data_IF_948225371169
#
_entry.id   IF_948225371169
#
_cell.length_a   1.000
_cell.length_b   1.000
_cell.length_c   1.000
_cell.angle_alpha   90.00
_cell.angle_beta   90.00
_cell.angle_gamma   90.00
#
_symmetry.space_group_name_H-M   'P 1'
#
loop_
_entity.id
_entity.type
_entity.pdbx_description
1 polymer ?
#
# COMPACT_ATOMS: atom_id res chain seq x y z
N UNK A 1 11.56 -23.48 7.03
CA UNK A 1 11.49 -23.10 8.34
C UNK A 1 10.71 -21.67 8.18
N UNK A 2 9.79 -21.33 8.54
CA UNK A 2 8.86 -20.40 9.08
C UNK A 2 9.71 -18.87 9.91
N UNK A 3 10.02 -18.04 9.08
CA UNK A 3 10.75 -16.77 9.61
C UNK A 3 9.85 -16.03 10.49
N UNK A 4 8.61 -16.19 9.99
CA UNK A 4 7.91 -15.10 10.78
C UNK A 4 7.10 -15.37 12.01
N UNK A 5 7.91 -14.50 13.04
CA UNK A 5 7.26 -15.29 14.31
C UNK A 5 5.31 -14.84 14.46
N UNK A 6 4.99 -14.04 13.47
CA UNK A 6 3.60 -13.72 14.18
C UNK A 6 2.51 -14.85 13.13
N UNK A 7 1.22 -14.95 13.54
CA UNK A 7 0.51 -15.26 12.96
C UNK A 7 -0.59 -14.18 12.29
N UNK A 8 -0.85 -14.03 10.91
CA UNK A 8 -2.04 -12.95 10.67
C UNK A 8 -2.68 -14.02 9.48
N UNK A 9 -3.36 -15.26 9.86
CA UNK A 9 -4.04 -16.02 9.06
C UNK A 9 -5.69 -15.35 9.36
N UNK A 10 -6.16 -15.35 8.11
CA UNK A 10 -7.87 -14.25 8.63
C UNK A 10 -7.23 -13.07 8.70
N UNK A 11 -6.46 -12.77 8.84
CA UNK A 11 -6.40 -11.25 9.01
C UNK A 11 -6.30 -10.79 7.69
N UNK A 12 -6.74 -9.32 7.03
CA UNK A 12 -6.77 -8.69 5.86
C UNK A 12 -6.10 -7.46 6.34
N UNK A 13 -4.26 -7.07 4.98
CA UNK A 13 -3.79 -5.81 5.79
C UNK A 13 -3.77 -5.26 4.55
N UNK A 14 -4.25 -3.99 4.42
CA UNK A 14 -4.01 -2.57 3.01
C UNK A 14 -2.71 -2.09 3.81
N UNK A 15 -2.17 -2.09 2.35
CA UNK A 15 -0.65 -1.38 2.23
C UNK A 15 -1.00 -0.31 1.37
N UNK A 16 -0.82 0.88 1.83
CA UNK A 16 -0.66 2.03 0.77
C UNK A 16 0.77 2.16 0.13
N UNK A 17 1.05 2.38 -1.14
CA UNK A 17 2.14 2.24 -1.56
C UNK A 17 3.16 1.23 -1.76
N UNK A 18 2.57 0.15 -1.71
CA UNK A 18 2.81 -1.35 -1.17
C UNK A 18 3.09 -2.35 -2.88
N UNK A 19 3.70 -1.43 -3.69
CA UNK A 19 4.14 -2.09 -5.12
C UNK A 19 5.67 -1.34 -5.39
N UNK A 20 6.67 -1.06 -4.23
CA UNK A 20 7.69 -1.24 -4.22
C UNK A 20 8.13 -0.64 -2.74
N UNK A 21 9.82 -0.84 -2.98
CA UNK A 21 10.46 -0.44 -1.20
C UNK A 21 9.48 -0.71 -0.22
N UNK A 22 9.54 -0.02 0.96
CA UNK A 22 9.76 -0.57 2.33
C UNK A 22 7.93 -1.39 2.47
N UNK A 23 6.46 -0.53 1.44
CA UNK A 23 5.60 -1.09 1.41
C UNK A 23 5.30 -2.77 0.81
N UNK A 24 6.22 -3.09 -0.16
CA UNK A 24 6.34 -3.99 -0.59
C UNK A 24 7.05 -5.08 0.34
N UNK A 25 8.20 -5.00 0.56
CA UNK A 25 8.72 -5.42 1.73
C UNK A 25 7.63 -6.52 3.15
N UNK A 26 6.78 -4.79 3.80
CA UNK A 26 5.94 -5.32 4.50
C UNK A 26 4.62 -6.20 3.87
N UNK A 27 4.28 -6.27 3.01
CA UNK A 27 3.45 -6.73 1.98
C UNK A 27 3.91 -8.42 2.41
N UNK A 28 5.25 -9.01 1.42
CA UNK A 28 5.70 -9.97 1.52
C UNK A 28 5.79 -10.75 3.14
N UNK A 29 5.93 -9.65 3.77
CA UNK A 29 6.32 -10.33 5.43
C UNK A 29 4.57 -10.34 6.19
N UNK A 30 3.33 -9.71 5.37
CA UNK A 30 2.09 -10.52 6.09
C UNK A 30 1.89 -11.37 5.13
N UNK A 31 2.14 -11.66 3.50
CA UNK A 31 2.00 -13.00 2.86
C UNK A 31 2.79 -14.27 3.55
N UNK A 32 3.42 -14.10 4.22
CA UNK A 32 4.25 -14.93 4.74
C UNK A 32 3.26 -15.64 6.47
N UNK A 33 3.29 -14.41 7.13
CA UNK A 33 2.54 -15.23 7.90
C UNK A 33 0.97 -15.07 7.77
N UNK A 34 0.32 -15.70 6.81
CA UNK A 34 -0.88 -16.03 6.38
C UNK A 34 -1.80 -15.01 5.99
N UNK A 35 -1.83 -13.59 6.15
CA UNK A 35 -2.48 -12.87 5.77
C UNK A 35 -2.86 -12.74 4.47
N UNK A 36 -4.51 -12.24 3.82
CA UNK A 36 -4.50 -11.74 2.96
C UNK A 36 -4.22 -9.99 3.32
N UNK A 37 -3.42 -9.92 1.35
CA UNK A 37 -2.97 -8.43 1.78
C UNK A 37 -3.20 -7.56 0.76
N UNK A 38 -3.83 -6.91 0.45
CA UNK A 38 -4.24 -5.83 -0.46
C UNK A 38 -3.54 -4.72 -0.95
N UNK A 39 -2.58 -4.27 -1.68
CA UNK A 39 -1.79 -3.21 -1.96
C UNK A 39 -2.46 -2.35 -2.70
N UNK A 40 -1.80 -1.11 -2.58
CA UNK A 40 -2.19 0.20 -3.34
C UNK A 40 -1.61 1.36 -3.32
N UNK A 41 -1.61 1.31 -4.96
CA UNK A 41 -0.50 2.33 -5.98
C UNK A 41 -1.29 2.94 -6.62
N UNK A 42 -0.85 3.96 -7.11
CA UNK A 42 -1.11 5.09 -7.97
C UNK A 42 -0.66 4.19 -9.52
N UNK A 43 0.40 3.28 -9.43
CA UNK A 43 1.22 3.24 -10.54
C UNK A 43 0.90 1.89 -10.81
N UNK A 44 0.26 1.63 -12.06
CA UNK A 44 -0.73 0.53 -12.37
C UNK A 44 0.18 -0.88 -12.98
N UNK A 45 1.14 -0.16 -13.92
CA UNK A 45 1.97 -0.79 -14.17
C UNK A 45 3.12 -1.66 -13.21
N UNK A 46 3.31 -0.99 -12.67
CA UNK A 46 4.22 -1.49 -10.80
C UNK A 46 3.83 -2.99 -10.56
N UNK A 47 2.15 -2.41 -10.14
CA UNK A 47 1.06 -3.55 -9.51
C UNK A 47 1.27 -4.89 -10.04
N UNK A 48 1.10 -4.51 -11.51
CA UNK A 48 0.70 -5.60 -12.51
C UNK A 48 2.08 -6.55 -12.33
N UNK A 49 3.09 -5.82 -12.27
CA UNK A 49 4.52 -6.51 -12.35
C UNK A 49 4.62 -7.51 -11.30
N UNK A 50 3.94 -6.58 -9.83
CA UNK A 50 4.42 -7.71 -8.74
C UNK A 50 3.43 -8.40 -7.99
N UNK A 51 2.01 -8.81 -8.52
CA UNK A 51 0.90 -9.41 -8.68
C UNK A 51 2.02 -10.81 -9.56
N UNK A 52 2.32 -10.33 -10.77
CA UNK A 52 3.27 -11.69 -11.20
C UNK A 52 3.82 -12.38 -10.80
N UNK A 53 5.06 -11.43 -10.14
CA UNK A 53 6.45 -11.84 -9.55
C UNK A 53 6.06 -12.56 -8.60
N UNK A 54 4.90 -12.18 -7.53
CA UNK A 54 4.79 -12.68 -6.32
C UNK A 54 3.62 -14.30 -6.28
N UNK A 55 2.86 -13.82 -7.59
CA UNK A 55 2.17 -14.96 -7.56
C UNK A 55 1.32 -15.61 -6.25
N UNK A 56 0.72 -15.21 -5.55
CA UNK A 56 0.09 -15.37 -4.26
C UNK A 56 -1.20 -15.01 -4.58
N UNK A 57 -2.18 -16.06 -3.95
CA UNK A 57 -3.29 -15.74 -4.25
C UNK A 57 -4.44 -14.99 -3.47
N UNK A 58 -3.36 -15.12 -1.75
CA UNK A 58 -3.49 -13.99 -1.02
C UNK A 58 -3.47 -12.59 -1.26
N UNK A 59 -2.57 -12.08 -2.47
CA UNK A 59 -2.00 -10.99 -2.81
C UNK A 59 -3.13 -10.51 -3.78
N UNK A 60 -3.77 -8.96 -3.75
CA UNK A 60 -4.52 -8.05 -4.57
C UNK A 60 -4.42 -7.00 -4.86
N UNK A 61 -4.73 -6.23 -6.06
CA UNK A 61 -4.03 -4.81 -5.43
C UNK A 61 -5.38 -3.85 -5.92
N UNK A 62 -5.02 -2.52 -5.89
CA UNK A 62 -6.45 -1.82 -6.30
C UNK A 62 -5.65 -0.30 -6.86
N UNK A 63 -5.82 -0.05 -8.07
CA UNK A 63 -5.27 1.49 -7.89
C UNK A 63 -5.74 2.88 -7.68
N UNK A 64 -5.21 3.09 -6.34
CA UNK A 64 -5.56 4.14 -5.58
C UNK A 64 -4.34 5.30 -5.94
N UNK A 65 -5.33 6.66 -5.85
CA UNK A 65 -4.41 7.71 -5.16
C UNK A 65 -5.14 8.07 -4.16
N UNK A 66 -4.06 8.03 -3.04
CA UNK A 66 -4.49 7.98 -1.76
C UNK A 66 -4.60 9.51 -0.90
N UNK A 67 -4.33 10.92 -1.90
CA UNK A 67 -4.94 11.94 -2.17
C UNK A 67 -6.49 12.14 -2.53
N UNK A 68 -6.78 11.42 -3.24
CA UNK A 68 -8.29 11.58 -3.80
C UNK A 68 -8.94 10.31 -2.93
N UNK A 69 -10.15 11.02 -2.09
CA UNK A 69 -11.60 10.60 -1.42
C UNK A 69 -12.12 9.47 -2.06
N UNK A 70 -12.54 9.89 -3.56
CA UNK A 70 -13.36 8.72 -4.30
C UNK A 70 -12.27 7.40 -4.38
N UNK A 71 -11.38 7.83 -4.81
CA UNK A 71 -10.42 6.23 -4.90
C UNK A 71 -10.89 5.23 -4.05
N UNK A 72 -9.95 5.64 -2.94
CA UNK A 72 -9.90 5.45 -1.35
C UNK A 72 -11.22 5.24 -1.37
N UNK A 73 -12.25 5.53 -1.56
CA UNK A 73 -13.53 4.88 -1.03
C UNK A 73 -13.91 3.94 -1.85
N UNK A 74 -14.13 3.75 -3.26
CA UNK A 74 -14.35 2.61 -3.88
C UNK A 74 -13.14 1.62 -3.39
N UNK A 75 -12.09 1.55 -3.36
CA UNK A 75 -10.94 0.63 -3.01
C UNK A 75 -11.80 -0.25 -1.30
N UNK A 76 -11.52 0.56 -1.08
CA UNK A 76 -12.18 0.14 0.83
C UNK A 76 -13.57 -0.64 0.59
N UNK A 77 -14.61 -0.10 0.00
CA UNK A 77 -16.06 -0.74 -0.37
C UNK A 77 -15.75 -1.93 -1.32
N UNK A 78 -14.61 -2.15 -2.33
CA UNK A 78 -14.19 -3.46 -3.29
C UNK A 78 -13.54 -4.32 -2.22
N UNK A 79 -12.84 -4.26 -0.73
CA UNK A 79 -12.15 -5.06 -0.07
C UNK A 79 -13.42 -5.49 0.68
N UNK A 80 -14.11 -4.73 1.48
CA UNK A 80 -15.36 -5.45 2.76
C UNK A 80 -16.17 -5.67 1.70
N UNK A 81 -16.36 -5.80 0.40
CA UNK A 81 -17.15 -7.01 -0.15
C UNK A 81 -17.10 -8.38 0.22
N UNK A 82 -15.65 -8.64 0.21
CA UNK A 82 -15.15 -10.31 0.38
C UNK A 82 -14.01 -10.63 1.77
N UNK A 83 -13.74 -9.57 2.24
CA UNK A 83 -13.26 -9.19 3.59
C UNK A 83 -13.34 -8.24 4.81
N UNK A 84 -13.15 -8.17 5.98
CA UNK A 84 -12.62 -7.17 6.66
C UNK A 84 -11.65 -6.63 6.53
N UNK A 85 -11.02 -5.15 6.92
CA UNK A 85 -9.56 -4.54 7.08
C UNK A 85 -9.51 -4.59 8.12
N UNK A 86 -8.38 -5.88 8.72
CA UNK A 86 -7.94 -5.72 10.07
C UNK A 86 -6.89 -4.70 10.40
N UNK A 87 -6.06 -4.27 9.89
CA UNK A 87 -4.39 -3.53 9.62
C UNK A 87 -4.40 -2.83 8.00
N UNK A 88 -3.92 -1.31 8.23
CA UNK A 88 -3.76 -0.46 7.59
C UNK A 88 -2.67 0.15 7.89
N UNK A 89 -1.61 -0.07 6.83
CA UNK A 89 0.06 0.19 6.98
C UNK A 89 -0.24 1.89 5.79
N UNK A 90 -0.07 2.62 6.25
CA UNK A 90 -0.11 3.90 5.79
C UNK A 90 1.80 4.31 5.50
N UNK A 91 2.22 3.79 4.15
CA UNK A 91 3.29 3.94 3.47
C UNK A 91 3.72 4.68 2.49
N UNK A 92 2.35 5.19 1.32
CA UNK A 92 2.27 5.83 1.03
C UNK A 92 2.91 7.45 0.89
N UNK A 93 3.54 7.13 -0.04
CA UNK A 93 4.34 9.11 0.13
C UNK A 93 5.13 9.56 -1.00
N UNK A 94 5.65 10.68 -1.02
CA UNK A 94 6.22 11.54 -2.54
C UNK A 94 7.75 11.83 -1.36
N UNK A 95 9.01 12.05 -1.84
CA UNK A 95 9.66 13.12 -1.25
C UNK A 95 9.80 14.12 -2.23
N UNK A 96 10.28 15.67 -1.31
CA UNK A 96 10.16 16.81 -2.05
C UNK A 96 11.77 17.18 -2.32
N UNK A 97 12.15 18.60 -3.19
CA UNK A 97 13.33 18.72 -3.15
C UNK A 97 14.29 19.23 -1.48
N UNK A 98 15.25 18.81 -1.73
CA UNK A 98 15.88 19.19 -0.42
C UNK A 98 16.25 20.52 -0.48
N UNK A 99 15.72 21.11 0.58
CA UNK A 99 16.23 22.90 0.77
C UNK A 99 15.85 23.33 1.97
N UNK A 100 16.21 24.42 2.47
CA UNK A 100 15.68 24.81 4.00
C UNK A 100 14.46 25.32 3.89
N UNK A 101 13.84 25.48 4.70
CA UNK A 101 11.92 25.89 4.84
C UNK A 101 11.87 26.77 4.05
N UNK A 102 12.49 27.85 4.14
CA UNK A 102 11.60 29.35 3.67
C UNK A 102 12.56 29.21 2.29
N UNK A 103 13.25 28.48 1.56
CA UNK A 103 13.03 28.44 0.35
C UNK A 103 12.56 27.01 -0.44
N UNK A 104 11.51 26.66 0.42
CA UNK A 104 11.01 25.49 -0.30
C UNK A 104 9.94 25.62 -1.14
N UNK A 105 9.72 25.01 -2.12
CA UNK A 105 8.44 25.45 -2.95
C UNK A 105 7.41 24.93 -2.09
N UNK A 106 6.34 25.95 -1.90
CA UNK A 106 4.82 26.34 -1.75
C UNK A 106 3.88 24.59 -2.30
N UNK A 107 3.93 24.81 -3.39
CA UNK A 107 3.42 23.70 -4.51
C UNK A 107 3.64 22.17 -4.09
N UNK A 108 5.51 22.15 -4.09
CA UNK A 108 6.01 20.93 -4.07
C UNK A 108 5.76 20.42 -2.19
N UNK A 109 5.36 21.12 -1.21
CA UNK A 109 5.24 20.94 0.10
C UNK A 109 3.97 20.86 0.32
N UNK A 110 2.37 21.40 -0.61
CA UNK A 110 1.13 20.88 -0.45
C UNK A 110 0.51 19.50 -1.07
N UNK A 111 1.76 19.04 -2.53
CA UNK A 111 1.74 17.82 -3.36
C UNK A 111 2.84 16.94 -2.20
N UNK A 112 3.66 16.86 -1.21
CA UNK A 112 4.03 15.94 -0.39
C UNK A 112 2.71 15.97 0.86
N UNK A 113 2.34 16.73 1.51
CA UNK A 113 1.62 16.68 2.44
C UNK A 113 0.34 16.64 2.32
N UNK A 114 -0.54 16.28 1.21
CA UNK A 114 -1.27 15.78 0.61
C UNK A 114 -1.60 14.13 0.63
N UNK A 115 -0.68 13.68 0.27
CA UNK A 115 -0.50 12.05 0.33
C UNK A 115 -0.64 11.67 2.15
#
# INVERSE_FOLDING_TARGET
MNKNLFDFKNKTAVITGGAQGFGLDIAKRFLEGGAKVVIWDIDSELLEKVLNSINNDNLTSNIVDVSNYKTVEDAVNKTLKNSNIDILINNAGITGPTAPLWEYDVDKWNEIVKI
#
